data_IF_451674247704
#
_entry.id   IF_451674247704
#
_cell.length_a   1.000
_cell.length_b   1.000
_cell.length_c   1.000
_cell.angle_alpha   90.00
_cell.angle_beta   90.00
_cell.angle_gamma   90.00
#
_symmetry.space_group_name_H-M   'P 1'
#
loop_
_entity.id
_entity.type
_entity.pdbx_description
1 polymer ?
#
# COMPACT_ATOMS: atom_id res chain seq x y z
N UNK A 1 -12.82 -13.14 20.18
CA UNK A 1 -12.48 -12.39 18.67
C UNK A 1 -10.83 -12.84 18.01
N UNK A 2 -10.03 -12.93 17.39
CA UNK A 2 -8.98 -13.24 17.25
C UNK A 2 -8.55 -12.04 16.65
N UNK A 3 -7.28 -11.04 17.25
CA UNK A 3 -6.71 -10.13 16.59
C UNK A 3 -6.24 -10.45 14.85
N UNK A 4 -6.60 -10.30 14.18
CA UNK A 4 -5.85 -9.82 12.94
C UNK A 4 -3.69 -9.70 13.21
N UNK A 5 -3.28 -10.23 12.95
CA UNK A 5 -1.78 -9.48 12.72
C UNK A 5 -2.03 -8.84 11.52
N UNK A 6 -1.29 -7.98 11.46
CA UNK A 6 -0.39 -7.55 10.01
C UNK A 6 0.72 -7.43 10.20
N UNK A 7 1.31 -8.03 9.19
CA UNK A 7 3.34 -8.16 8.73
C UNK A 7 3.41 -7.04 8.09
N UNK A 8 4.25 -5.95 8.38
CA UNK A 8 5.44 -5.52 7.87
C UNK A 8 6.14 -5.71 7.09
N UNK A 9 6.30 -6.15 5.84
CA UNK A 9 7.70 -6.58 4.95
C UNK A 9 8.09 -5.67 4.10
N UNK A 10 9.41 -5.37 3.56
CA UNK A 10 10.00 -4.82 2.47
C UNK A 10 9.23 -5.85 0.96
N UNK A 11 8.67 -3.99 0.88
CA UNK A 11 7.85 -4.99 -0.76
C UNK A 11 8.65 -5.59 -2.06
N UNK A 12 8.31 -6.16 -2.36
CA UNK A 12 9.20 -6.79 -3.53
C UNK A 12 8.25 -6.06 -5.05
N UNK A 13 8.95 -6.24 -5.85
CA UNK A 13 9.11 -6.04 -7.73
C UNK A 13 8.00 -6.82 -7.87
N UNK A 14 7.37 -8.31 -7.59
CA UNK A 14 6.75 -9.66 -7.90
C UNK A 14 5.33 -8.57 -6.98
N UNK A 15 5.02 -7.72 -6.40
CA UNK A 15 4.11 -7.40 -6.03
C UNK A 15 3.51 -6.38 -6.19
N UNK A 16 3.85 -5.59 -7.24
CA UNK A 16 3.61 -4.61 -8.11
C UNK A 16 2.29 -4.24 -8.70
N UNK A 17 1.91 -5.19 -9.34
CA UNK A 17 0.31 -5.57 -10.10
C UNK A 17 -0.30 -5.83 -9.00
N UNK A 18 -0.38 -6.34 -7.78
CA UNK A 18 -1.15 -6.80 -6.17
C UNK A 18 -1.25 -4.74 -5.64
N UNK A 19 -0.47 -4.32 -5.54
CA UNK A 19 -0.31 -3.23 -5.19
C UNK A 19 -0.67 -1.73 -5.39
N UNK A 20 -0.62 -2.12 -7.14
CA UNK A 20 -1.71 -1.00 -8.16
C UNK A 20 -2.94 -1.64 -8.38
N UNK A 21 -3.36 -3.13 -8.07
CA UNK A 21 -4.65 -3.33 -7.86
C UNK A 21 -5.32 -3.31 -6.48
N UNK A 22 -4.52 -2.95 -5.20
CA UNK A 22 -4.91 -2.88 -3.89
C UNK A 22 -5.05 -0.83 -4.22
N UNK A 23 -4.53 -0.62 -4.42
CA UNK A 23 -4.53 1.14 -4.52
C UNK A 23 -5.92 1.37 -5.40
N UNK A 24 -5.84 0.78 -6.62
CA UNK A 24 -6.91 1.14 -7.33
C UNK A 24 -8.34 0.60 -6.83
N UNK A 25 -8.06 -0.21 -5.74
CA UNK A 25 -9.49 -0.23 -5.27
C UNK A 25 -10.16 0.37 -4.54
N UNK A 26 -9.23 2.03 -3.95
CA UNK A 26 -10.19 3.12 -3.80
C UNK A 26 -10.46 3.75 -4.55
N UNK A 27 -11.49 4.25 -4.74
CA UNK A 27 -12.13 5.31 -5.71
C UNK A 27 -11.33 6.49 -5.74
N UNK A 28 -11.08 7.04 -5.06
CA UNK A 28 -10.59 8.70 -4.47
C UNK A 28 -9.09 8.29 -4.84
N UNK A 29 -8.28 7.08 -4.56
CA UNK A 29 -6.93 7.04 -4.61
C UNK A 29 -6.53 6.69 -6.61
N UNK A 30 -7.52 6.23 -7.03
CA UNK A 30 -7.27 5.50 -8.05
C UNK A 30 -7.51 6.81 -8.96
N UNK A 31 -8.47 7.82 -9.11
CA UNK A 31 -7.87 8.81 -9.87
C UNK A 31 -6.60 9.50 -9.72
N UNK A 32 -6.21 9.54 -8.88
CA UNK A 32 -5.17 10.68 -8.41
C UNK A 32 -3.52 9.32 -8.72
N UNK A 33 -3.42 8.10 -9.09
CA UNK A 33 -2.44 7.21 -8.92
C UNK A 33 -1.35 7.40 -10.04
N UNK A 34 -1.63 7.88 -11.47
CA UNK A 34 -1.05 8.64 -12.36
C UNK A 34 -0.37 9.83 -11.77
N UNK A 35 -1.01 10.80 -11.54
CA UNK A 35 -0.99 12.17 -11.00
C UNK A 35 -0.34 11.98 -9.77
N UNK A 36 0.03 11.12 -9.34
CA UNK A 36 0.84 10.53 -7.44
C UNK A 36 2.02 10.14 -8.13
N UNK A 37 2.48 9.77 -9.73
CA UNK A 37 3.40 9.00 -10.12
C UNK A 37 4.12 7.56 -9.34
N UNK A 38 2.82 6.90 -8.66
CA UNK A 38 3.10 6.19 -8.08
C UNK A 38 3.34 4.91 -8.25
N UNK A 39 3.58 4.59 -9.74
CA UNK A 39 4.20 3.30 -10.67
C UNK A 39 5.53 4.02 -10.77
N UNK A 40 5.97 4.84 -10.63
CA UNK A 40 7.92 5.59 -10.99
C UNK A 40 8.30 5.57 -9.57
N UNK A 41 7.46 5.79 -7.94
CA UNK A 41 7.75 6.03 -6.73
C UNK A 41 7.86 4.51 -6.65
N UNK A 42 7.07 3.22 -6.83
CA UNK A 42 7.50 1.71 -6.85
C UNK A 42 8.47 1.63 -7.33
N UNK A 43 9.00 1.76 -8.76
CA UNK A 43 10.76 1.89 -9.51
C UNK A 43 11.37 2.48 -8.83
N UNK A 44 11.51 3.02 -8.09
CA UNK A 44 12.62 4.68 -7.77
C UNK A 44 12.81 4.03 -6.48
N UNK A 45 11.81 3.97 -5.32
CA UNK A 45 12.00 3.67 -3.92
C UNK A 45 11.59 2.45 -3.43
N UNK A 46 12.32 2.41 -2.15
CA UNK A 46 12.10 1.18 -1.17
C UNK A 46 10.55 1.94 -0.66
N UNK A 47 9.72 0.45 -0.33
CA UNK A 47 8.62 0.55 0.34
C UNK A 47 8.10 -0.31 0.83
N UNK A 48 7.21 -0.39 1.62
CA UNK A 48 7.12 -1.69 2.75
C UNK A 48 5.43 -2.28 2.22
N UNK A 49 5.13 -3.11 2.49
CA UNK A 49 3.82 -3.63 2.25
C UNK A 49 3.42 -4.00 3.46
N UNK A 50 2.11 -4.06 3.95
CA UNK A 50 1.16 -4.98 5.43
C UNK A 50 0.70 -5.81 4.94
N UNK A 51 0.47 -6.76 5.48
CA UNK A 51 -0.02 -8.16 4.84
C UNK A 51 -0.67 -8.55 6.06
N UNK A 52 -1.83 -9.24 5.98
CA UNK A 52 -2.84 -9.98 7.22
C UNK A 52 -2.38 -11.34 6.96
N UNK A 53 -3.02 -12.01 7.99
CA UNK A 53 -2.63 -13.33 8.16
C UNK A 53 -3.66 -14.44 6.44
N UNK A 54 -4.20 -13.91 5.77
CA UNK A 54 -4.77 -14.72 4.63
C UNK A 54 -3.62 -14.32 3.40
N UNK A 55 -2.53 -13.21 3.71
CA UNK A 55 -1.65 -12.66 2.66
C UNK A 55 -2.49 -11.45 1.68
N UNK A 56 -3.27 -11.38 1.91
CA UNK A 56 -3.83 -9.98 1.48
C UNK A 56 -2.81 -8.61 2.02
N UNK A 57 -2.40 -7.44 1.12
CA UNK A 57 -2.50 -6.36 1.28
C UNK A 57 -3.33 -5.60 1.68
N UNK A 58 -2.78 -4.83 3.07
CA UNK A 58 -4.17 -4.27 3.68
C UNK A 58 -3.31 -2.94 3.50
N UNK A 59 -2.16 -2.75 3.44
CA UNK A 59 -1.51 -1.36 3.45
C UNK A 59 -0.44 -1.41 2.38
N UNK A 60 0.19 -0.18 1.77
CA UNK A 60 1.45 0.07 1.13
C UNK A 60 2.06 1.04 1.75
N UNK A 61 3.59 1.21 2.46
CA UNK A 61 3.73 2.75 3.00
C UNK A 61 5.08 2.95 2.11
N UNK A 62 5.59 4.00 1.50
CA UNK A 62 6.42 4.59 0.66
C UNK A 62 7.33 5.58 1.70
N UNK A 63 8.68 5.59 2.05
CA UNK A 63 9.26 7.05 2.15
C UNK A 63 9.78 7.59 0.66
N UNK A 64 9.57 8.70 0.79
CA UNK A 64 10.77 9.45 -0.73
C UNK A 64 12.22 9.40 0.47
N UNK A 65 13.12 9.11 -0.14
CA UNK A 65 14.62 9.20 0.45
C UNK A 65 14.80 11.02 0.40
N UNK A 66 14.47 11.66 -0.11
CA UNK A 66 14.56 13.01 -0.60
C UNK A 66 14.22 14.01 0.90
N UNK A 67 13.36 13.44 1.19
CA UNK A 67 12.10 14.95 2.43
C UNK A 67 12.06 13.77 3.63
N UNK A 68 12.50 14.05 4.75
CA UNK A 68 11.83 13.46 6.15
C UNK A 68 10.84 14.24 6.75
N UNK A 69 9.98 14.14 5.51
CA UNK A 69 8.20 14.73 5.80
C UNK A 69 7.57 13.94 5.04
N UNK A 70 7.35 12.86 5.48
CA UNK A 70 6.06 11.83 5.61
C UNK A 70 5.39 11.83 4.21
N UNK A 71 5.47 10.76 3.75
CA UNK A 71 4.07 10.33 3.08
C UNK A 71 3.10 9.64 3.59
N UNK A 72 1.96 10.06 3.15
CA UNK A 72 0.96 9.19 4.24
C UNK A 72 -0.43 8.10 2.98
N UNK A 73 -0.37 6.95 3.37
CA UNK A 73 -1.46 6.25 2.80
C UNK A 73 -2.18 5.43 3.37
N UNK A 74 -3.43 5.78 2.98
CA UNK A 74 -4.59 5.64 4.00
C UNK A 74 -4.45 3.60 4.46
N UNK A 75 -4.96 3.23 5.45
CA UNK A 75 -5.45 2.49 5.87
C UNK A 75 -6.91 2.07 5.08
N UNK A 76 -7.37 0.84 3.94
CA UNK A 76 -8.26 0.40 3.90
C UNK A 76 -8.69 -0.77 4.89
N UNK A 77 -9.94 -0.24 5.65
CA UNK A 77 -10.27 -1.43 6.82
C UNK A 77 -11.03 -1.98 5.67
N UNK A 78 -10.94 -3.56 6.01
CA UNK A 78 -11.90 -4.12 5.25
C UNK A 78 -13.52 -4.13 6.34
N UNK A 79 -14.57 -4.40 4.79
CA UNK A 79 -15.66 -4.04 5.52
C UNK A 79 -16.20 -4.51 6.99
N UNK A 80 -16.34 -4.04 7.80
CA UNK A 80 -16.96 -4.95 8.78
C UNK A 80 -18.07 -5.06 8.39
N UNK A 81 -18.58 -6.91 7.79
CA UNK A 81 -19.82 -7.27 8.39
C UNK A 81 -20.41 -7.15 9.56
N UNK A 82 -21.79 -6.94 9.50
CA UNK A 82 -22.32 -7.14 10.76
C UNK A 82 -23.85 -8.22 10.04
#
# INVERSE_FOLDING_TARGET
MSQSRTTICLGQPSQYQDILQFLSSNTYLYQHLEWLSIEELLNQHQFHVGIDDDDNIVCVLSTSKENTQFAWVRLAAHKFFR
#
